data_IF_193273045410
#
_entry.id   IF_193273045410
#
_cell.length_a   1.000
_cell.length_b   1.000
_cell.length_c   1.000
_cell.angle_alpha   90.00
_cell.angle_beta   90.00
_cell.angle_gamma   90.00
#
_symmetry.space_group_name_H-M   'P 1'
#
loop_
_entity.id
_entity.type
_entity.pdbx_description
1 polymer ?
#
# COMPACT_ATOMS: atom_id res chain seq x y z
N UNK A 1 8.36 -14.79 -17.31
CA UNK A 1 7.14 -15.15 -18.25
C UNK A 1 6.36 -13.82 -18.06
N UNK A 2 6.15 -12.77 -18.47
CA UNK A 2 5.88 -11.21 -18.47
C UNK A 2 4.31 -11.82 -19.04
N UNK A 3 3.25 -11.54 -18.32
CA UNK A 3 2.24 -11.25 -18.51
C UNK A 3 1.33 -10.30 -19.68
N UNK A 4 1.48 -10.80 -21.08
CA UNK A 4 1.84 -9.90 -21.92
C UNK A 4 -0.36 -9.72 -22.47
N UNK A 5 -0.99 -9.36 -21.25
CA UNK A 5 -2.24 -9.44 -21.38
C UNK A 5 -2.52 -7.92 -21.20
N UNK A 6 -3.67 -7.04 -21.37
CA UNK A 6 -3.99 -5.53 -20.73
C UNK A 6 -4.51 -5.23 -19.75
N UNK A 7 -3.93 -4.79 -18.56
CA UNK A 7 -4.30 -5.21 -17.08
C UNK A 7 -4.73 -3.15 -16.50
N UNK A 8 -5.52 -3.55 -15.61
CA UNK A 8 -5.75 -2.59 -14.56
C UNK A 8 -4.67 -2.26 -13.56
N UNK A 9 -4.40 -0.95 -13.93
CA UNK A 9 -3.09 -0.22 -12.81
C UNK A 9 -3.56 0.97 -11.56
N UNK A 10 -3.63 0.28 -10.85
CA UNK A 10 -3.84 1.60 -10.06
C UNK A 10 -2.23 1.58 -8.96
N UNK A 11 -1.62 2.80 -8.82
CA UNK A 11 -0.83 3.63 -8.38
C UNK A 11 -0.86 4.62 -7.61
N UNK A 12 -0.76 4.31 -5.96
CA UNK A 12 -0.87 4.78 -4.97
C UNK A 12 0.12 5.40 -4.17
N UNK A 13 0.51 6.99 -3.93
CA UNK A 13 1.48 7.09 -3.32
C UNK A 13 1.52 7.63 -1.69
N UNK A 14 2.16 7.40 -0.82
CA UNK A 14 1.63 7.60 0.39
C UNK A 14 3.02 8.50 1.40
N UNK A 15 2.35 9.72 1.26
CA UNK A 15 3.73 10.40 1.97
C UNK A 15 3.36 10.81 3.11
N UNK A 16 5.05 10.51 4.02
CA UNK A 16 5.21 10.58 5.06
C UNK A 16 5.04 10.00 5.64
N UNK A 17 5.49 8.38 5.77
CA UNK A 17 4.95 6.78 6.16
C UNK A 17 5.82 6.54 7.65
N UNK A 18 7.26 7.13 7.20
CA UNK A 18 7.66 7.04 8.67
C UNK A 18 7.33 7.72 9.91
N UNK A 19 6.32 8.83 9.43
CA UNK A 19 5.91 9.20 10.88
C UNK A 19 4.31 8.58 11.16
N UNK A 20 4.22 7.32 10.47
CA UNK A 20 2.92 6.37 11.42
C UNK A 20 3.31 6.07 12.49
N UNK A 21 2.46 6.70 13.34
CA UNK A 21 3.04 5.69 14.71
C UNK A 21 1.47 4.82 15.33
N UNK A 22 0.96 4.53 14.20
CA UNK A 22 -0.15 3.09 14.09
C UNK A 22 0.64 2.24 15.00
N UNK A 23 -0.32 1.36 15.86
CA UNK A 23 0.12 0.06 16.63
C UNK A 23 0.52 -1.08 15.49
N UNK A 24 0.33 -2.17 15.34
CA UNK A 24 -0.09 -3.26 14.80
C UNK A 24 -1.43 -3.95 14.51
N UNK A 25 -1.64 -4.08 13.05
CA UNK A 25 -2.79 -4.57 13.11
C UNK A 25 -3.80 -3.06 12.88
N UNK A 26 -2.86 -2.31 12.53
CA UNK A 26 -4.01 -0.81 11.60
C UNK A 26 -3.63 -0.72 10.15
N UNK A 27 -4.70 -0.21 9.58
CA UNK A 27 -4.91 -0.37 8.78
C UNK A 27 -4.61 1.12 8.06
N UNK A 28 -3.86 1.57 6.87
CA UNK A 28 -3.96 2.91 6.27
C UNK A 28 -4.27 2.45 4.60
N UNK A 29 -5.64 2.96 4.57
CA UNK A 29 -6.54 2.69 3.51
C UNK A 29 -6.37 3.77 2.39
N UNK A 30 -6.26 3.02 0.93
CA UNK A 30 -6.12 4.08 -0.35
C UNK A 30 -7.75 4.78 -0.40
N UNK A 31 -7.62 6.30 -1.45
CA UNK A 31 -8.84 6.20 -2.29
C UNK A 31 -9.08 4.76 -2.75
N UNK A 32 -10.74 4.55 -2.94
CA UNK A 32 -11.32 3.83 -3.25
C UNK A 32 -11.36 3.82 -4.82
N UNK A 33 -10.86 3.22 -5.54
CA UNK A 33 -11.00 2.71 -6.67
C UNK A 33 -11.94 2.25 -8.01
N UNK A 34 -12.65 1.91 -8.72
CA UNK A 34 -13.22 1.49 -9.73
C UNK A 34 -12.68 0.80 -10.90
N UNK A 35 -13.69 -0.50 -11.39
CA UNK A 35 -12.43 -1.20 -12.28
C UNK A 35 -13.72 -2.09 -12.94
N UNK A 36 -14.13 -1.19 -13.94
CA UNK A 36 -15.36 -0.99 -15.07
C UNK A 36 -15.23 -2.91 -15.45
N UNK A 37 -14.16 -3.46 -15.69
CA UNK A 37 -14.59 -4.80 -15.68
C UNK A 37 -15.07 -5.94 -14.74
N UNK A 38 -14.90 -5.53 -13.38
CA UNK A 38 -15.06 -6.11 -12.47
C UNK A 38 -16.76 -5.19 -11.44
N UNK A 39 -17.52 -4.99 -12.78
CA UNK A 39 -19.00 -4.82 -12.23
C UNK A 39 -19.02 -3.48 -11.62
N UNK A 40 -18.69 -2.52 -11.60
CA UNK A 40 -18.49 -1.25 -11.00
C UNK A 40 -18.32 -1.19 -9.59
N UNK A 41 -17.55 -2.42 -8.93
CA UNK A 41 -17.09 -2.48 -7.52
C UNK A 41 -15.93 -1.32 -7.09
N UNK A 42 -16.21 -0.67 -5.91
CA UNK A 42 -14.91 0.01 -5.47
C UNK A 42 -14.53 -1.26 -4.62
N UNK A 43 -12.94 -0.94 -4.77
CA UNK A 43 -11.97 -1.47 -4.16
C UNK A 43 -10.86 -0.26 -3.39
N UNK A 44 -10.22 -1.20 -2.82
CA UNK A 44 -9.06 0.06 -2.36
C UNK A 44 -7.76 -0.76 -1.81
N UNK A 45 -6.88 -0.71 -1.50
CA UNK A 45 -5.60 -1.14 -0.70
C UNK A 45 -5.31 -0.73 0.49
N UNK A 46 -5.16 -2.10 1.42
CA UNK A 46 -4.91 -1.44 3.04
C UNK A 46 -3.61 -2.00 2.86
N UNK A 47 -2.88 -0.96 3.65
CA UNK A 47 -1.62 -1.32 4.16
C UNK A 47 -0.98 -1.08 5.49
N UNK A 48 -0.68 -2.03 6.21
CA UNK A 48 -0.34 -2.35 7.70
C UNK A 48 1.34 -1.83 7.70
N UNK A 49 1.61 -0.63 8.13
CA UNK A 49 2.69 -0.36 8.50
C UNK A 49 3.81 -1.08 9.34
N UNK A 50 2.97 -1.79 10.59
CA UNK A 50 3.38 -2.50 11.08
C UNK A 50 3.10 -3.39 11.54
N UNK A 51 2.99 -4.32 10.51
CA UNK A 51 2.03 -5.58 10.28
C UNK A 51 0.74 -5.88 10.83
N UNK A 52 -0.11 -6.58 9.84
CA UNK A 52 -1.42 -7.54 10.51
C UNK A 52 -0.91 -8.49 11.36
N UNK A 53 0.07 -9.13 10.96
CA UNK A 53 0.19 -10.94 11.93
C UNK A 53 1.50 -10.93 12.22
N UNK A 54 2.54 -9.76 11.58
CA UNK A 54 3.83 -10.10 11.97
C UNK A 54 4.60 -8.60 12.14
N UNK A 55 4.68 -8.26 13.24
CA UNK A 55 5.28 -6.99 13.91
C UNK A 55 6.94 -6.53 12.62
N UNK A 56 7.44 -7.79 12.22
CA UNK A 56 8.40 -7.07 11.41
C UNK A 56 8.40 -6.97 9.49
N UNK A 57 7.17 -7.41 9.51
CA UNK A 57 6.93 -6.88 8.20
C UNK A 57 5.57 -6.00 7.67
N UNK A 58 5.50 -5.51 6.65
CA UNK A 58 4.49 -4.35 6.22
C UNK A 58 3.47 -5.30 5.66
N UNK A 59 2.56 -5.52 6.17
CA UNK A 59 1.51 -6.46 5.32
C UNK A 59 0.30 -5.30 3.74
N UNK A 60 0.44 -6.01 3.11
CA UNK A 60 -0.40 -5.70 2.03
C UNK A 60 -1.44 -6.53 1.61
N UNK A 61 -2.74 -5.72 1.64
CA UNK A 61 -4.06 -6.46 0.69
C UNK A 61 -5.09 -5.51 -0.05
N UNK A 62 -5.56 -6.24 -1.34
CA UNK A 62 -6.42 -6.02 -1.71
C UNK A 62 -7.91 -6.23 -1.05
N UNK A 63 -8.68 -4.79 -1.36
CA UNK A 63 -10.08 -5.11 -0.66
C UNK A 63 -11.37 -4.70 -1.56
N UNK A 64 -11.88 -5.32 -1.89
CA UNK A 64 -13.15 -4.79 -2.35
C UNK A 64 -13.97 -3.71 -1.36
N UNK A 65 -14.66 -3.33 -1.31
CA UNK A 65 -15.77 -2.65 -0.34
C UNK A 65 -17.11 -3.54 -0.12
N UNK A 66 -17.92 -3.40 0.81
CA UNK A 66 -18.76 -4.31 0.86
C UNK A 66 -20.05 -3.52 0.71
N UNK A 67 -20.41 -3.84 -0.74
CA UNK A 67 -21.70 -3.33 -1.29
C UNK A 67 -23.45 -4.44 -1.22
N UNK A 68 -23.94 -4.23 -0.57
CA UNK A 68 -25.29 -5.04 -0.18
C UNK A 68 -25.59 -5.99 -1.40
N UNK A 69 -24.95 -6.51 -2.72
CA UNK A 69 -25.84 -6.89 -3.57
C UNK A 69 -24.56 -8.27 -3.71
N UNK A 70 -25.36 -9.47 -3.51
CA UNK A 70 -24.84 -10.89 -3.19
C UNK A 70 -23.90 -11.27 -4.76
N UNK A 71 -23.12 -11.88 -4.70
CA UNK A 71 -21.98 -11.79 -5.21
C UNK A 71 -22.04 -12.75 -6.47
N UNK A 72 -21.87 -12.54 -7.86
CA UNK A 72 -21.21 -14.13 -8.89
C UNK A 72 -19.72 -12.43 -9.45
N UNK A 73 -18.64 -13.11 -8.34
CA UNK A 73 -17.60 -12.78 -8.94
C UNK A 73 -16.29 -14.09 -8.84
N UNK A 74 -16.04 -14.27 -10.35
CA UNK A 74 -14.79 -15.60 -10.38
C UNK A 74 -13.69 -14.83 -9.90
N UNK A 75 -12.90 -15.80 -9.68
CA UNK A 75 -11.24 -15.50 -8.74
C UNK A 75 -10.58 -14.58 -9.76
N UNK A 76 -9.89 -13.52 -9.06
CA UNK A 76 -9.59 -12.42 -9.94
C UNK A 76 -8.07 -12.74 -9.20
N UNK A 77 -7.09 -12.57 -10.76
CA UNK A 77 -5.70 -12.37 -10.51
C UNK A 77 -5.28 -10.84 -10.34
N UNK A 78 -4.22 -10.89 -9.19
CA UNK A 78 -3.79 -9.50 -9.24
C UNK A 78 -2.27 -9.19 -8.91
N UNK A 79 -1.61 -8.23 -8.94
CA UNK A 79 -0.18 -7.82 -8.19
C UNK A 79 0.00 -6.98 -7.57
N UNK A 80 0.56 -7.17 -5.97
CA UNK A 80 0.85 -6.23 -5.71
C UNK A 80 2.18 -5.62 -5.52
N UNK A 81 2.37 -4.11 -5.11
CA UNK A 81 3.96 -4.20 -5.33
C UNK A 81 4.32 -3.28 -4.52
N UNK A 82 5.53 -3.11 -4.22
CA UNK A 82 6.45 -1.22 -3.88
C UNK A 82 7.03 -1.30 -5.00
N UNK A 83 7.04 0.04 -5.51
CA UNK A 83 7.74 0.10 -6.52
C UNK A 83 8.89 1.28 -5.66
N UNK A 84 10.44 1.05 -6.34
CA UNK A 84 11.54 1.84 -5.98
C UNK A 84 11.72 2.42 -7.13
N UNK A 85 12.65 3.65 -6.13
CA UNK A 85 12.94 4.73 -7.40
C UNK A 85 13.78 4.48 -8.52
N UNK A 86 14.74 3.62 -8.81
CA UNK A 86 15.43 2.89 -9.75
C UNK A 86 14.56 1.90 -10.59
N UNK A 87 13.08 1.54 -10.61
CA UNK A 87 12.72 0.56 -11.36
C UNK A 87 13.32 -0.82 -10.18
N UNK A 88 13.48 -0.73 -9.34
CA UNK A 88 13.53 -2.24 -8.93
C UNK A 88 12.18 -2.35 -7.83
N UNK A 89 11.51 -3.69 -7.44
CA UNK A 89 10.52 -3.75 -6.97
C UNK A 89 10.44 -4.89 -6.19
N UNK A 90 9.71 -4.48 -4.96
CA UNK A 90 9.22 -5.90 -3.96
C UNK A 90 7.60 -6.39 -4.79
N UNK A 91 7.17 -7.56 -5.34
CA UNK A 91 6.21 -7.82 -5.61
C UNK A 91 5.63 -9.15 -5.26
N UNK A 92 4.54 -8.85 -5.09
CA UNK A 92 3.69 -10.98 -5.46
C UNK A 92 2.51 -10.21 -6.20
N UNK A 93 2.37 -12.03 -6.48
CA UNK A 93 1.24 -12.19 -7.45
C UNK A 93 0.26 -12.95 -7.00
N UNK A 94 -1.11 -13.41 -6.99
CA UNK A 94 -2.10 -14.18 -6.02
C UNK A 94 -3.13 -13.80 -7.38
N UNK A 95 -3.57 -15.08 -7.42
CA UNK A 95 -5.01 -15.47 -7.54
C UNK A 95 -6.47 -15.45 -6.48
N UNK A 96 -7.03 -14.63 -6.63
CA UNK A 96 -8.04 -15.49 -5.10
C UNK A 96 -9.28 -14.71 -5.50
N UNK A 97 -10.39 -15.83 -4.75
CA UNK A 97 -11.55 -15.28 -5.35
C UNK A 97 -12.53 -14.99 -3.72
N UNK A 98 -12.73 -13.47 -3.84
CA UNK A 98 -13.10 -12.53 -3.12
C UNK A 98 -14.69 -12.79 -2.95
N UNK A 99 -15.19 -14.28 -3.37
CA UNK A 99 -16.38 -14.65 -2.80
C UNK A 99 -16.99 -14.24 -1.29
N UNK A 100 -16.13 -15.25 -0.31
CA UNK A 100 -16.30 -15.26 1.21
C UNK A 100 -15.70 -14.40 1.71
N UNK A 101 -14.16 -13.81 1.35
CA UNK A 101 -13.67 -12.61 2.60
C UNK A 101 -13.99 -11.15 1.62
N UNK A 102 -13.74 -10.39 1.91
CA UNK A 102 -13.55 -9.01 1.43
C UNK A 102 -11.49 -8.26 0.97
N UNK A 103 -11.28 -9.09 1.59
CA UNK A 103 -9.97 -8.93 1.33
C UNK A 103 -8.83 -10.67 1.41
N UNK A 104 -7.95 -9.82 0.72
CA UNK A 104 -7.18 -10.96 0.50
C UNK A 104 -5.34 -10.05 0.03
N UNK A 105 -4.52 -10.75 0.75
CA UNK A 105 -2.91 -10.13 0.60
C UNK A 105 -2.42 -10.83 1.43
N UNK A 106 -0.83 -10.42 2.10
CA UNK A 106 0.04 -10.82 2.07
C UNK A 106 0.56 -10.70 3.56
N UNK A 107 0.44 -10.97 4.49
CA UNK A 107 0.91 -10.40 6.18
C UNK A 107 2.28 -10.05 6.09
N UNK A 108 3.29 -10.97 5.51
CA UNK A 108 4.41 -11.17 5.19
C UNK A 108 5.25 -10.43 4.15
N UNK A 109 4.27 -9.17 3.41
CA UNK A 109 4.85 -9.14 2.15
C UNK A 109 6.00 -8.25 1.97
N UNK A 110 6.62 -7.45 2.67
CA UNK A 110 7.86 -7.22 2.55
C UNK A 110 8.66 -6.52 3.99
N UNK A 111 9.60 -6.75 3.93
CA UNK A 111 10.81 -6.77 5.74
C UNK A 111 10.47 -5.19 6.10
N UNK A 112 10.10 -4.65 7.17
CA UNK A 112 10.11 -3.61 8.05
C UNK A 112 11.64 -2.52 7.59
N UNK A 113 12.44 -3.56 8.06
CA UNK A 113 13.72 -3.43 8.21
C UNK A 113 14.45 -3.21 7.02
N UNK A 114 14.23 -4.02 5.73
CA UNK A 114 14.37 -3.64 4.23
C UNK A 114 13.78 -2.38 3.78
N UNK A 115 12.58 -2.24 3.88
CA UNK A 115 11.73 -0.91 3.44
C UNK A 115 12.06 0.30 3.90
N UNK A 116 12.47 0.19 5.46
CA UNK A 116 12.35 1.57 6.20
C UNK A 116 13.99 2.03 6.88
N UNK A 117 14.48 0.81 6.32
CA UNK A 117 16.29 1.62 6.92
C UNK A 117 17.06 0.84 5.69
N UNK A 118 17.62 -0.51 5.46
CA UNK A 118 18.39 -1.03 4.53
C UNK A 118 18.25 -0.58 3.36
N UNK A 119 16.99 -0.23 2.69
CA UNK A 119 16.61 -0.06 1.57
C UNK A 119 15.82 1.37 1.37
N UNK A 120 15.85 2.30 2.31
CA UNK A 120 15.09 3.23 2.56
C UNK A 120 15.23 4.33 1.40
N UNK A 121 16.34 4.69 0.46
CA UNK A 121 16.70 5.07 -0.26
C UNK A 121 16.00 5.26 -1.47
N UNK A 122 16.05 3.91 -1.71
CA UNK A 122 15.18 3.22 -2.84
C UNK A 122 13.69 3.41 -2.87
N UNK A 123 12.99 2.92 -1.68
CA UNK A 123 11.39 2.57 -1.52
C UNK A 123 10.88 4.05 -1.06
N UNK A 124 11.55 4.69 -0.20
CA UNK A 124 10.96 5.38 0.24
C UNK A 124 11.69 6.84 0.17
N UNK A 125 12.00 7.25 -1.02
CA UNK A 125 12.89 8.48 -1.13
C UNK A 125 11.21 9.76 -0.94
N UNK A 126 12.07 10.53 -0.29
CA UNK A 126 11.55 11.85 0.31
C UNK A 126 10.20 11.54 1.76
N UNK A 127 10.63 10.06 2.03
CA UNK A 127 9.56 9.18 2.85
C UNK A 127 8.19 8.96 2.12
N UNK A 128 8.08 8.38 0.78
CA UNK A 128 7.17 8.28 -0.23
C UNK A 128 7.07 7.00 -0.07
N UNK A 129 6.25 6.20 0.15
CA UNK A 129 6.26 5.26 -0.08
C UNK A 129 4.89 5.08 -1.79
N UNK A 130 5.84 4.12 -2.76
CA UNK A 130 5.07 3.87 -4.06
C UNK A 130 4.67 2.41 -3.77
N UNK A 131 2.98 2.13 -3.48
CA UNK A 131 3.09 0.94 -4.04
C UNK A 131 1.61 1.03 -5.14
N UNK A 132 1.57 -0.27 -5.48
CA UNK A 132 0.68 -0.72 -6.59
C UNK A 132 0.00 -1.94 -6.68
N UNK A 133 -0.94 -1.81 -7.07
CA UNK A 133 -1.71 -3.14 -7.83
C UNK A 133 -2.12 -3.22 -9.48
N UNK A 134 -1.79 -4.45 -9.49
CA UNK A 134 -2.66 -4.76 -11.39
C UNK A 134 -3.19 -5.42 -10.89
N UNK A 135 -4.60 -5.61 -11.81
CA UNK A 135 -5.44 -6.55 -11.94
C UNK A 135 -5.77 -6.99 -13.08
N UNK A 136 -5.58 -8.42 -13.33
CA UNK A 136 -5.78 -8.99 -14.57
C UNK A 136 -7.21 -10.09 -14.68
N UNK A 137 -8.24 -9.88 -16.05
CA UNK A 137 -9.05 -10.26 -16.11
C UNK A 137 -8.44 -12.19 -16.67
N UNK A 138 -9.53 -12.95 -16.00
CA UNK A 138 -9.24 -14.16 -16.25
C UNK A 138 -10.33 -15.07 -17.15
N UNK A 139 -11.40 -13.95 -17.68
CA UNK A 139 -11.81 -14.19 -18.46
C UNK A 139 -12.22 -13.34 -19.86
N UNK A 140 -11.45 -13.54 -20.86
CA UNK A 140 -10.97 -12.71 -21.78
C UNK A 140 -10.05 -11.27 -21.54
N UNK A 141 -10.12 -10.47 -22.26
CA UNK A 141 -9.08 -9.65 -21.88
C UNK A 141 -9.79 -8.13 -21.79
N UNK A 142 -8.90 -7.70 -21.25
CA UNK A 142 -9.58 -6.03 -20.92
C UNK A 142 -8.82 -5.45 -22.43
N UNK A 143 -9.41 -4.66 -22.99
CA UNK A 143 -9.87 -3.79 -24.30
C UNK A 143 -8.35 -3.00 -24.45
N UNK A 144 -8.04 -2.46 -23.46
CA UNK A 144 -7.03 -1.34 -23.17
C UNK A 144 -6.28 -1.43 -21.51
N UNK A 145 -4.99 -1.09 -21.44
CA UNK A 145 -4.82 -1.13 -20.19
C UNK A 145 -5.13 0.26 -19.49
N UNK A 146 -5.62 0.45 -18.29
CA UNK A 146 -6.16 1.36 -17.94
C UNK A 146 -4.89 1.78 -16.17
N UNK A 147 -4.50 2.97 -15.88
CA UNK A 147 -3.96 3.38 -15.22
C UNK A 147 -4.81 4.51 -13.99
N UNK A 148 -4.70 4.10 -13.05
CA UNK A 148 -4.75 4.89 -12.09
C UNK A 148 -4.37 5.75 -11.02
N UNK A 149 -4.10 6.67 -10.95
CA UNK A 149 -3.31 7.37 -9.60
C UNK A 149 -3.87 7.90 -8.56
N UNK A 150 -3.59 7.65 -7.29
CA UNK A 150 -4.04 7.67 -6.53
C UNK A 150 -2.80 8.31 -5.10
N UNK A 151 -3.39 9.50 -4.03
CA UNK A 151 -2.28 9.97 -3.23
C UNK A 151 -2.74 10.00 -2.06
N UNK A 152 -2.49 9.83 -0.88
CA UNK A 152 -2.50 10.06 0.60
C UNK A 152 -1.13 11.04 1.61
N UNK A 153 -1.40 11.51 2.42
CA UNK A 153 -0.29 12.38 3.52
C UNK A 153 -0.59 12.22 4.39
N UNK A 154 0.16 11.74 5.18
CA UNK A 154 -0.02 11.69 6.67
C UNK A 154 0.41 13.33 7.35
N UNK A 155 -0.51 13.52 8.29
CA UNK A 155 0.10 14.57 8.46
C UNK A 155 0.86 14.79 9.81
N UNK A 156 1.60 15.85 9.59
CA UNK A 156 2.86 15.86 10.93
C UNK A 156 2.56 17.34 11.39
N UNK A 157 2.71 16.94 12.57
CA UNK A 157 3.00 18.79 13.33
C UNK A 157 4.26 18.54 13.26
N UNK A 158 5.47 19.82 13.18
CA UNK A 158 6.27 20.12 13.64
C UNK A 158 6.57 21.03 14.87
N UNK A 159 7.09 20.83 16.00
CA UNK A 159 7.18 21.84 17.37
C UNK A 159 8.61 21.80 17.57
N UNK A 160 9.12 23.46 17.57
CA UNK A 160 10.36 23.95 18.05
C UNK A 160 10.50 24.43 19.17
N UNK A 161 11.31 24.16 19.68
CA UNK A 161 11.69 24.92 21.04
C UNK A 161 12.72 25.62 21.51
N UNK A 162 13.24 26.56 22.07
CA UNK A 162 14.23 27.34 22.15
C UNK A 162 14.57 27.43 23.48
N UNK A 163 15.29 26.74 23.94
CA UNK A 163 16.15 26.62 25.40
C UNK A 163 17.26 27.55 24.99
N UNK A 164 17.31 28.61 26.59
CA UNK A 164 18.08 29.80 26.87
C UNK A 164 18.85 28.66 28.05
N UNK A 165 20.16 28.79 27.87
CA UNK A 165 21.45 28.23 28.20
C UNK A 165 21.00 28.10 29.66
N UNK A 166 20.94 28.17 30.82
CA UNK A 166 21.26 28.43 32.30
C UNK A 166 22.26 28.67 32.59
N UNK A 167 23.69 29.86 32.54
CA UNK A 167 24.99 30.09 33.26
C UNK A 167 24.55 29.44 34.42
N UNK A 168 25.84 28.27 34.70
CA UNK A 168 26.03 28.37 36.27
C UNK A 168 26.54 29.40 37.10
N UNK A 169 25.87 29.92 38.02
CA UNK A 169 26.17 30.78 39.04
C UNK A 169 27.51 29.95 39.57
N UNK A 170 28.64 30.34 39.53
CA UNK A 170 29.77 30.28 40.59
C UNK A 170 29.85 31.28 42.02
N UNK A 171 29.14 30.11 43.06
CA UNK A 171 29.47 30.99 43.98
C UNK A 171 31.09 30.44 44.53
N UNK A 172 32.00 31.91 44.54
CA UNK A 172 33.03 32.42 45.12
C UNK A 172 32.80 31.92 46.79
#
# INVERSE_FOLDING_TARGET
MACEGNCFTFTWKLENISYCLQKQNRVIKSPAFVVDSFGERKWYLGLYPRGQEYEDFISFALYKELDSKKTVQREIKYELAFVGKDGSFLRRISKYDFSDHPGHGFSDFAGREEVFDTKRSIFLPHDILTARCRIWKTDGELAESIRCFAHTRIGVEKRSFMWKKCEKLQFS
#
